data_IF_546060594363
#
_entry.id   IF_546060594363
#
_cell.length_a   1.000
_cell.length_b   1.000
_cell.length_c   1.000
_cell.angle_alpha   90.00
_cell.angle_beta   90.00
_cell.angle_gamma   90.00
#
_symmetry.space_group_name_H-M   'P 1'
#
loop_
_entity.id
_entity.type
_entity.pdbx_description
1 polymer ?
#
# COMPACT_ATOMS: atom_id res chain seq x y z
N UNK A 1 -11.95 17.70 32.77
CA UNK A 1 -10.75 18.42 31.94
C UNK A 1 -10.32 17.49 31.12
N UNK A 2 -10.29 18.00 30.07
CA UNK A 2 -9.69 17.06 29.25
C UNK A 2 -8.09 16.75 29.33
N UNK A 3 -7.75 15.27 29.83
CA UNK A 3 -6.22 15.18 30.12
C UNK A 3 -5.62 15.52 28.68
N UNK A 4 -5.06 16.93 29.01
CA UNK A 4 -4.14 17.33 27.95
C UNK A 4 -2.91 16.10 27.45
N UNK A 5 -2.54 15.33 28.32
CA UNK A 5 -1.59 14.20 27.96
C UNK A 5 -2.07 13.21 26.97
N UNK A 6 -3.51 12.75 26.98
CA UNK A 6 -3.96 11.62 26.38
C UNK A 6 -3.53 11.43 24.88
N UNK A 7 -3.30 12.38 24.28
CA UNK A 7 -2.79 12.09 22.38
C UNK A 7 -1.38 11.54 22.44
N UNK A 8 -0.53 12.32 23.44
CA UNK A 8 0.83 12.00 23.63
C UNK A 8 1.15 10.53 23.74
N UNK A 9 -0.16 10.19 25.01
CA UNK A 9 0.36 9.03 25.96
C UNK A 9 -0.39 7.76 24.96
N UNK A 10 -1.21 8.06 23.93
CA UNK A 10 -1.76 7.05 23.03
C UNK A 10 -0.65 6.90 21.83
N UNK A 11 0.03 8.00 21.72
CA UNK A 11 1.04 7.73 20.85
C UNK A 11 2.20 6.66 21.62
N UNK A 12 2.76 7.10 22.58
CA UNK A 12 3.31 6.17 23.11
C UNK A 12 3.30 4.55 23.35
N UNK A 13 1.81 4.53 23.64
CA UNK A 13 1.40 3.00 24.53
C UNK A 13 1.35 2.37 22.78
N UNK A 14 1.18 3.42 21.77
CA UNK A 14 0.61 2.82 20.42
C UNK A 14 2.02 1.90 19.94
N UNK A 15 3.28 1.70 20.20
CA UNK A 15 4.17 1.68 20.28
C UNK A 15 4.37 0.06 20.33
N UNK A 16 3.49 -0.13 21.95
CA UNK A 16 3.48 -1.55 22.23
C UNK A 16 2.46 -2.23 22.06
N UNK A 17 1.52 -1.70 21.61
CA UNK A 17 0.13 -2.29 21.40
C UNK A 17 0.08 -3.02 19.93
N UNK A 18 1.44 -2.10 19.04
CA UNK A 18 1.74 -2.28 17.69
C UNK A 18 2.63 -3.71 17.67
N UNK A 19 3.51 -4.17 18.93
CA UNK A 19 4.11 -5.00 18.83
C UNK A 19 3.26 -5.86 19.34
N UNK A 20 2.51 -5.74 19.70
CA UNK A 20 1.26 -7.05 20.53
C UNK A 20 0.93 -7.63 19.25
N UNK A 21 0.14 -6.92 18.31
CA UNK A 21 -0.41 -7.09 16.88
C UNK A 21 0.86 -7.48 16.22
N UNK A 22 1.73 -6.87 16.24
CA UNK A 22 3.17 -7.67 15.21
C UNK A 22 3.44 -9.47 15.63
N UNK A 23 3.06 -9.65 17.33
CA UNK A 23 3.56 -11.20 17.66
C UNK A 23 2.75 -12.06 17.62
N UNK A 24 0.87 -11.65 17.54
CA UNK A 24 -0.18 -12.19 17.31
C UNK A 24 -0.07 -12.53 15.54
N UNK A 25 0.24 -11.51 14.69
CA UNK A 25 0.51 -11.84 13.40
C UNK A 25 1.54 -12.73 12.79
N UNK A 26 2.74 -12.70 13.62
CA UNK A 26 4.16 -13.47 13.38
C UNK A 26 3.51 -14.99 13.42
N UNK A 27 3.24 -14.83 15.21
CA UNK A 27 2.45 -16.66 15.14
C UNK A 27 1.37 -17.25 14.84
N UNK A 28 0.78 -16.25 14.05
CA UNK A 28 -0.41 -17.29 13.58
C UNK A 28 -1.62 -16.96 14.73
N UNK A 29 -1.83 -16.37 15.69
CA UNK A 29 -2.05 -16.36 17.12
C UNK A 29 -4.25 -16.73 16.21
N UNK A 30 -3.97 -15.84 15.63
CA UNK A 30 -5.91 -15.64 14.80
C UNK A 30 -6.31 -16.54 14.15
N UNK A 31 -5.46 -17.28 13.29
CA UNK A 31 -5.50 -18.66 12.58
C UNK A 31 -6.24 -19.28 13.97
N UNK A 32 -5.62 -19.86 14.64
CA UNK A 32 -5.02 -20.99 15.35
C UNK A 32 -6.79 -20.79 16.56
N UNK A 33 -7.20 -19.28 16.91
CA UNK A 33 -8.67 -19.00 17.74
C UNK A 33 -10.02 -18.80 16.32
N UNK A 34 -9.01 -19.14 15.10
CA UNK A 34 -10.72 -18.96 14.65
C UNK A 34 -11.73 -20.18 14.75
N UNK A 35 -11.41 -21.64 15.20
CA UNK A 35 -12.37 -22.43 15.40
C UNK A 35 -12.74 -22.14 17.28
N UNK A 36 -12.96 -21.20 17.66
CA UNK A 36 -13.10 -21.16 19.24
C UNK A 36 -12.06 -20.84 20.13
N UNK A 37 -12.70 -20.59 21.35
CA UNK A 37 -11.85 -19.72 22.36
C UNK A 37 -10.71 -21.05 23.07
N UNK A 38 -9.76 -20.82 23.37
CA UNK A 38 -8.32 -21.53 23.68
C UNK A 38 -7.86 -20.63 24.47
N UNK A 39 -6.98 -22.14 25.69
CA UNK A 39 -6.13 -21.69 26.84
C UNK A 39 -5.26 -21.55 26.08
N UNK A 40 -4.46 -20.01 27.16
CA UNK A 40 -3.26 -20.12 26.42
C UNK A 40 -1.87 -21.09 26.38
N UNK A 41 -1.92 -21.84 27.27
CA UNK A 41 -1.31 -22.75 27.75
C UNK A 41 -1.26 -23.45 25.91
N UNK A 42 -2.45 -23.98 25.49
CA UNK A 42 -2.85 -24.92 24.37
C UNK A 42 -2.55 -23.68 23.08
N UNK A 43 -2.88 -22.54 22.90
CA UNK A 43 -2.25 -21.54 21.98
C UNK A 43 -1.01 -21.37 21.66
N UNK A 44 -0.18 -21.63 23.08
CA UNK A 44 1.26 -21.13 23.00
C UNK A 44 2.09 -22.26 22.72
N UNK A 45 1.39 -23.80 22.59
CA UNK A 45 1.88 -25.14 22.12
C UNK A 45 1.84 -25.20 20.22
N UNK A 46 0.28 -24.68 20.28
CA UNK A 46 0.47 -24.24 18.65
C UNK A 46 0.94 -23.38 17.77
N UNK A 47 1.72 -22.08 19.04
CA UNK A 47 2.39 -21.32 18.13
C UNK A 47 3.75 -21.41 18.03
N UNK A 48 4.25 -22.68 18.75
CA UNK A 48 5.56 -22.90 19.15
C UNK A 48 6.10 -21.39 20.18
N UNK A 49 5.27 -20.97 21.24
CA UNK A 49 6.21 -19.97 22.05
C UNK A 49 5.82 -20.49 23.16
N UNK A 50 5.88 -19.61 24.01
CA UNK A 50 6.33 -19.68 25.43
C UNK A 50 5.23 -18.87 25.99
N UNK A 51 4.13 -20.05 26.99
CA UNK A 51 3.22 -19.63 27.20
C UNK A 51 2.92 -18.41 28.34
N UNK A 52 3.86 -17.88 29.31
CA UNK A 52 3.69 -17.12 30.22
C UNK A 52 4.09 -15.88 29.37
N UNK A 53 5.17 -15.56 28.42
CA UNK A 53 5.28 -14.58 27.54
C UNK A 53 3.64 -13.83 26.23
N UNK A 54 3.26 -15.03 25.58
CA UNK A 54 2.21 -15.04 24.84
C UNK A 54 1.25 -14.49 25.97
N UNK A 55 0.73 -14.88 27.22
CA UNK A 55 -0.25 -14.67 27.74
C UNK A 55 -0.13 -12.84 28.29
N UNK A 56 1.05 -12.47 28.12
CA UNK A 56 1.49 -11.07 28.28
C UNK A 56 0.81 -10.44 26.82
N UNK A 57 1.04 -10.70 25.94
CA UNK A 57 0.38 -10.12 24.65
C UNK A 57 -0.80 -11.08 24.63
N UNK A 58 -1.60 -11.76 24.60
CA UNK A 58 -2.88 -12.16 24.85
C UNK A 58 -3.75 -10.88 25.49
N UNK A 59 -3.64 -10.34 26.80
CA UNK A 59 -3.59 -9.58 27.63
C UNK A 59 -3.83 -8.48 27.11
N UNK A 60 -2.35 -7.53 26.23
CA UNK A 60 -2.77 -6.15 25.85
C UNK A 60 -3.57 -6.54 24.42
N UNK A 61 -3.61 -7.28 23.70
CA UNK A 61 -4.64 -8.02 22.77
C UNK A 61 -6.43 -7.82 23.01
N UNK A 62 -6.64 -8.54 24.46
CA UNK A 62 -7.77 -8.03 24.95
C UNK A 62 -7.96 -6.73 25.32
N UNK A 63 -7.07 -5.82 26.23
CA UNK A 63 -6.94 -4.41 26.61
C UNK A 63 -7.34 -3.51 25.61
N UNK A 64 -7.10 -3.65 24.13
CA UNK A 64 -7.60 -3.04 22.61
C UNK A 64 -8.82 -3.41 21.93
N UNK A 65 -8.81 -4.71 22.37
CA UNK A 65 -9.98 -4.97 21.98
C UNK A 65 -10.28 -6.25 20.45
N UNK A 66 -9.00 -6.56 20.27
CA UNK A 66 -8.86 -7.74 19.15
C UNK A 66 -9.19 -8.78 19.99
N UNK A 67 -9.14 -9.24 21.02
CA UNK A 67 -9.20 -10.64 21.54
C UNK A 67 -10.45 -10.11 22.57
N UNK A 68 -11.18 -11.07 23.46
CA UNK A 68 -11.37 -10.98 24.49
C UNK A 68 -11.17 -12.67 25.25
N UNK A 69 -11.15 -12.57 26.63
CA UNK A 69 -11.55 -13.29 27.58
C UNK A 69 -12.71 -14.13 28.54
N UNK A 70 -12.81 -14.96 28.06
CA UNK A 70 -13.95 -15.56 27.92
C UNK A 70 -13.68 -16.59 29.87
N UNK A 71 -12.40 -16.88 29.82
CA UNK A 71 -12.52 -17.59 31.17
C UNK A 71 -10.71 -16.71 31.43
N UNK A 72 -10.54 -16.98 32.73
CA UNK A 72 -9.49 -17.17 33.03
C UNK A 72 -8.24 -17.73 32.41
N UNK A 73 -7.12 -16.82 31.28
CA UNK A 73 -5.76 -17.36 30.36
C UNK A 73 -6.87 -18.10 29.05
N UNK A 74 -8.04 -17.98 29.22
CA UNK A 74 -8.98 -18.45 27.90
C UNK A 74 -9.16 -17.10 27.02
N UNK A 75 -8.77 -17.29 25.24
CA UNK A 75 -9.02 -16.00 24.48
C UNK A 75 -10.03 -16.26 23.73
N UNK A 76 -10.60 -15.60 23.01
CA UNK A 76 -11.07 -15.98 21.42
C UNK A 76 -11.37 -14.79 21.12
N UNK A 77 -11.56 -14.40 19.81
CA UNK A 77 -11.13 -13.46 18.12
C UNK A 77 -12.35 -12.41 18.92
N UNK A 78 -12.40 -10.72 18.65
CA UNK A 78 -13.60 -10.62 18.48
C UNK A 78 -13.73 -10.28 17.23
N UNK A 79 -15.03 -9.20 16.64
CA UNK A 79 -15.03 -9.25 15.36
C UNK A 79 -13.92 -8.49 14.90
N UNK A 80 -13.79 -7.42 15.53
CA UNK A 80 -12.43 -6.58 15.66
C UNK A 80 -11.17 -7.78 14.86
N UNK A 81 -10.51 -9.02 16.00
CA UNK A 81 -9.63 -9.76 15.62
C UNK A 81 -9.75 -10.29 14.26
N UNK A 82 -11.32 -10.82 14.11
CA UNK A 82 -11.33 -11.65 12.98
C UNK A 82 -10.61 -10.78 11.65
N UNK A 83 -10.22 -9.86 11.04
CA UNK A 83 -9.21 -9.37 10.09
C UNK A 83 -7.93 -9.40 10.42
N UNK A 84 -7.36 -10.00 11.38
CA UNK A 84 -6.08 -10.88 11.72
C UNK A 84 -5.82 -12.50 11.02
N UNK A 85 -6.95 -13.12 10.44
CA UNK A 85 -6.70 -14.74 10.10
C UNK A 85 -6.14 -14.15 8.51
N UNK A 86 -5.33 -15.07 8.68
CA UNK A 86 -4.81 -15.22 6.72
C UNK A 86 -5.88 -15.71 6.23
N UNK A 87 -6.88 -16.36 5.94
CA UNK A 87 -8.10 -16.85 5.44
C UNK A 87 -8.62 -16.15 5.22
N UNK A 88 -9.15 -14.69 5.56
CA UNK A 88 -10.07 -14.04 5.25
C UNK A 88 -10.15 -13.05 4.33
N UNK A 89 -10.84 -12.34 3.38
CA UNK A 89 -10.79 -11.44 2.66
C UNK A 89 -10.88 -9.92 3.52
N UNK A 90 -9.95 -9.32 2.53
CA UNK A 90 -9.58 -8.15 3.43
C UNK A 90 -8.32 -8.43 4.70
N UNK A 91 -8.14 -9.54 4.92
CA UNK A 91 -6.93 -9.90 6.13
C UNK A 91 -5.89 -8.66 6.23
N UNK A 92 -5.85 -8.22 7.54
CA UNK A 92 -4.55 -6.65 8.00
C UNK A 92 -3.58 -7.37 8.73
N UNK A 93 -3.58 -8.78 8.59
CA UNK A 93 -1.93 -9.71 8.80
C UNK A 93 -1.12 -9.41 8.30
N UNK A 94 -1.02 -9.03 6.53
CA UNK A 94 -0.20 -8.59 5.60
C UNK A 94 0.09 -7.37 6.11
N UNK A 95 -0.54 -6.76 6.03
CA UNK A 95 -0.34 -4.79 6.81
C UNK A 95 0.82 -4.69 7.76
N UNK A 96 -0.05 -6.02 8.87
CA UNK A 96 0.61 -5.55 10.06
C UNK A 96 1.95 -6.31 10.21
N UNK A 97 2.60 -7.20 9.16
CA UNK A 97 3.84 -8.01 9.03
C UNK A 97 4.34 -7.53 8.37
N UNK A 98 4.11 -6.54 7.75
CA UNK A 98 4.95 -5.78 6.15
C UNK A 98 5.51 -4.33 7.36
N UNK A 99 4.80 -3.84 8.58
CA UNK A 99 5.19 -2.72 8.97
C UNK A 99 5.87 -3.18 10.49
N UNK A 100 5.07 -4.21 10.79
CA UNK A 100 6.78 -5.05 11.43
C UNK A 100 8.27 -5.41 10.99
N UNK A 101 8.46 -5.81 10.00
CA UNK A 101 9.70 -5.94 9.28
C UNK A 101 10.87 -5.29 10.11
N UNK A 102 12.14 -5.69 9.52
CA UNK A 102 12.48 -5.03 9.96
C UNK A 102 13.22 -3.51 9.49
N UNK A 103 13.24 -3.52 8.59
CA UNK A 103 13.70 -2.37 7.96
C UNK A 103 12.48 -1.48 7.71
N UNK A 104 11.58 -1.58 7.78
CA UNK A 104 10.20 -0.62 8.13
C UNK A 104 10.04 0.10 9.57
N UNK A 105 10.56 -1.01 10.32
CA UNK A 105 10.73 -0.82 11.70
C UNK A 105 11.70 -0.06 11.79
N UNK A 106 13.11 -0.23 11.58
CA UNK A 106 14.03 0.73 11.57
C UNK A 106 14.14 2.18 11.11
N UNK A 107 13.55 2.50 9.41
CA UNK A 107 13.04 3.40 9.08
C UNK A 107 12.51 4.59 10.02
N UNK A 108 11.13 3.71 10.61
CA UNK A 108 10.32 4.94 11.66
C UNK A 108 11.27 5.31 13.01
N UNK A 109 12.35 4.16 12.97
CA UNK A 109 13.26 5.06 14.58
C UNK A 109 14.24 5.73 14.36
N UNK A 110 14.45 5.67 12.74
CA UNK A 110 15.35 7.17 11.61
C UNK A 110 14.47 8.51 11.57
N UNK A 111 13.13 8.20 11.89
CA UNK A 111 12.59 9.79 11.30
C UNK A 111 13.05 11.39 11.91
N UNK A 112 13.62 11.15 12.98
CA UNK A 112 14.41 12.55 13.89
C UNK A 112 15.69 12.85 13.20
N UNK A 113 16.07 11.83 12.63
CA UNK A 113 17.75 11.98 11.96
C UNK A 113 17.09 12.31 10.32
N UNK A 114 16.27 11.66 9.24
CA UNK A 114 15.46 11.48 8.16
C UNK A 114 14.89 13.55 8.06
N UNK A 115 14.33 13.89 9.28
CA UNK A 115 13.58 15.23 9.48
C UNK A 115 14.62 16.06 9.34
N UNK A 116 15.97 16.47 10.28
CA UNK A 116 16.52 17.08 10.25
C UNK A 116 17.85 16.62 8.64
N UNK A 117 17.89 16.02 8.00
CA UNK A 117 18.56 15.91 6.63
C UNK A 117 17.56 16.35 5.58
N UNK A 118 15.90 16.55 5.72
CA UNK A 118 15.29 16.71 4.46
C UNK A 118 15.01 15.36 3.38
N UNK A 119 15.58 13.98 3.75
CA UNK A 119 15.31 13.08 3.15
C UNK A 119 15.84 11.59 4.14
N UNK A 120 15.44 10.31 3.41
CA UNK A 120 15.24 9.16 4.08
C UNK A 120 16.77 8.81 4.21
N UNK A 121 16.75 8.63 5.50
CA UNK A 121 18.09 7.85 6.28
C UNK A 121 18.07 6.46 5.68
N UNK A 122 16.92 5.52 6.01
CA UNK A 122 16.94 4.37 5.55
C UNK A 122 17.56 4.44 4.33
N UNK A 123 17.32 5.27 3.04
CA UNK A 123 17.35 5.09 1.65
C UNK A 123 19.20 5.35 1.88
N UNK A 124 19.77 6.24 2.56
CA UNK A 124 20.85 6.48 2.30
C UNK A 124 21.98 4.97 2.71
N UNK A 125 21.44 4.63 4.04
CA UNK A 125 21.82 3.53 4.21
C UNK A 125 21.39 1.92 3.84
N UNK A 126 20.18 1.81 2.94
CA UNK A 126 20.01 0.07 3.05
C UNK A 126 19.51 0.51 1.24
N UNK A 127 20.05 2.08 0.09
CA UNK A 127 19.42 1.63 -0.58
C UNK A 127 18.17 2.16 -0.76
N UNK A 128 17.56 2.09 -2.32
CA UNK A 128 16.10 1.80 -2.15
C UNK A 128 14.83 0.87 -1.62
N UNK A 129 14.16 1.01 -1.07
CA UNK A 129 13.08 0.11 -0.44
C UNK A 129 13.05 -1.37 -1.22
N UNK A 130 12.69 -0.62 -2.73
CA UNK A 130 12.39 -2.18 -3.36
C UNK A 130 13.08 -2.86 -3.95
N UNK A 131 14.69 -1.95 -3.80
CA UNK A 131 15.91 -3.03 -3.84
C UNK A 131 16.06 -3.93 -2.67
N UNK A 132 16.15 -3.11 -1.60
CA UNK A 132 15.72 -4.08 -0.18
C UNK A 132 14.94 -5.07 -0.29
N UNK A 133 13.71 -4.81 -0.34
CA UNK A 133 12.62 -5.53 -0.66
C UNK A 133 13.22 -7.12 -1.17
N UNK A 134 13.60 -6.77 -2.80
CA UNK A 134 14.33 -7.58 -3.58
C UNK A 134 15.36 -8.58 -3.41
N UNK A 135 16.13 -7.94 -1.87
CA UNK A 135 17.20 -9.41 -1.74
C UNK A 135 16.67 -9.92 -0.02
N UNK A 136 15.21 -9.39 -0.23
CA UNK A 136 14.51 -10.34 1.24
C UNK A 136 13.51 -11.03 0.65
N UNK A 137 13.26 -12.45 -0.40
CA UNK A 137 12.34 -12.72 -0.79
C UNK A 137 11.06 -13.01 0.10
N UNK A 138 11.22 -12.96 1.63
CA UNK A 138 9.83 -13.01 2.75
C UNK A 138 9.41 -11.77 2.40
N UNK A 139 9.77 -10.83 2.72
CA UNK A 139 9.35 -9.51 3.19
C UNK A 139 8.72 -8.83 1.85
N UNK A 140 9.45 -9.31 0.69
CA UNK A 140 8.60 -9.15 -0.91
C UNK A 140 7.35 -9.73 -0.84
N UNK A 141 7.51 -10.98 -0.39
CA UNK A 141 5.86 -11.40 -0.41
C UNK A 141 5.26 -11.09 0.19
N UNK A 142 5.28 -10.94 1.38
CA UNK A 142 4.19 -10.31 2.29
C UNK A 142 4.10 -8.43 1.87
N UNK A 143 4.97 -7.99 1.12
CA UNK A 143 4.33 -6.27 0.74
C UNK A 143 3.45 -6.69 -0.40
N UNK A 144 4.03 -7.94 -1.28
CA UNK A 144 2.59 -7.84 -2.34
C UNK A 144 1.76 -8.51 -1.82
N UNK A 145 1.31 -9.31 -0.91
CA UNK A 145 0.16 -9.74 0.05
C UNK A 145 -0.44 -8.50 0.53
N UNK A 146 0.20 -7.74 0.81
CA UNK A 146 -0.39 -6.28 1.24
C UNK A 146 -0.57 -5.39 -0.07
N UNK A 147 0.01 -5.69 -0.75
CA UNK A 147 -0.21 -4.32 -1.95
C UNK A 147 -1.46 -5.24 -2.57
N UNK A 148 -1.87 -6.54 -2.54
CA UNK A 148 -2.95 -6.78 -3.29
C UNK A 148 -4.32 -6.65 -2.60
N UNK A 149 -4.21 -6.62 -1.11
CA UNK A 149 -5.19 -6.40 -0.22
C UNK A 149 -5.73 -4.79 -0.26
N UNK A 150 -4.84 -4.20 -0.73
CA UNK A 150 -5.13 -3.22 -0.71
C UNK A 150 -5.34 -2.33 -2.05
N UNK A 151 -5.28 -3.04 -3.56
CA UNK A 151 -5.60 -3.08 -4.69
C UNK A 151 -7.21 -3.63 -4.89
N UNK A 152 -7.09 -4.43 -4.14
CA UNK A 152 -8.51 -5.15 -4.72
C UNK A 152 -9.94 -4.14 -4.15
N UNK A 153 -10.31 -3.36 -3.27
CA UNK A 153 -11.21 -2.57 -3.11
C UNK A 153 -11.49 -1.48 -3.85
N UNK A 154 -9.94 -1.33 -3.87
CA UNK A 154 -9.47 0.12 -4.74
C UNK A 154 -9.91 0.54 -6.49
N UNK A 155 -9.31 -1.21 -7.20
CA UNK A 155 -9.65 -1.70 -8.39
C UNK A 155 -10.91 -1.93 -8.58
N UNK A 156 -12.01 -2.52 -7.89
CA UNK A 156 -13.18 -2.65 -7.96
C UNK A 156 -13.96 -0.99 -7.97
N UNK A 157 -13.96 -0.48 -7.37
CA UNK A 157 -14.18 1.12 -7.50
C UNK A 157 -13.61 2.02 -8.76
N UNK A 158 -12.39 1.84 -9.10
CA UNK A 158 -11.64 2.17 -10.32
C UNK A 158 -12.25 1.84 -11.35
N UNK A 159 -12.81 0.67 -11.48
CA UNK A 159 -13.48 0.06 -12.83
C UNK A 159 -14.90 0.26 -12.93
N UNK A 160 -15.48 0.37 -11.41
CA UNK A 160 -17.21 0.61 -12.05
C UNK A 160 -16.98 2.06 -11.43
N UNK A 161 -16.47 3.33 -10.99
CA UNK A 161 -16.77 4.71 -11.22
C UNK A 161 -15.73 5.36 -12.10
N UNK A 162 -15.52 5.22 -13.10
CA UNK A 162 -14.47 5.96 -13.80
C UNK A 162 -14.94 5.32 -15.28
N UNK A 163 -14.89 6.05 -15.94
CA UNK A 163 -15.28 5.54 -17.50
C UNK A 163 -14.48 5.40 -18.17
N UNK A 164 -13.85 4.37 -19.03
CA UNK A 164 -12.79 3.53 -19.74
C UNK A 164 -13.56 3.43 -21.72
N UNK A 165 -14.86 4.08 -21.47
CA UNK A 165 -15.46 3.62 -23.21
C UNK A 165 -14.52 4.45 -24.13
N UNK A 166 -13.84 5.17 -23.82
CA UNK A 166 -13.09 5.86 -24.79
C UNK A 166 -11.78 5.23 -25.12
N UNK A 167 -10.97 4.71 -23.84
CA UNK A 167 -9.43 4.05 -23.65
C UNK A 167 -9.95 3.07 -24.58
N UNK A 168 -8.65 2.81 -25.71
CA UNK A 168 -8.31 1.69 -26.75
C UNK A 168 -7.46 0.63 -25.39
N UNK A 169 -5.83 1.21 -25.38
CA UNK A 169 -4.83 1.11 -24.02
C UNK A 169 -4.65 1.82 -23.20
N UNK A 170 -4.63 0.94 -22.00
CA UNK A 170 -4.09 1.27 -20.79
C UNK A 170 -3.04 1.17 -20.26
N UNK A 171 -1.90 1.75 -20.06
CA UNK A 171 -0.58 1.27 -19.40
C UNK A 171 -0.59 1.46 -17.89
N UNK A 172 -0.62 0.61 -17.06
CA UNK A 172 -0.14 0.39 -15.89
C UNK A 172 1.37 0.08 -15.61
N UNK A 173 1.89 1.57 -15.25
CA UNK A 173 3.02 2.16 -14.77
C UNK A 173 3.44 1.50 -13.54
N UNK A 174 4.24 1.07 -13.13
CA UNK A 174 4.70 0.09 -12.43
C UNK A 174 3.66 -0.61 -11.67
N UNK A 175 2.93 -1.36 -12.39
CA UNK A 175 2.09 -2.29 -11.82
C UNK A 175 1.94 -3.27 -11.01
N UNK A 176 3.29 -3.63 -10.75
CA UNK A 176 3.47 -4.89 -10.35
C UNK A 176 2.61 -6.23 -10.74
N UNK A 177 2.22 -6.75 -10.05
CA UNK A 177 1.57 -7.94 -10.04
C UNK A 177 0.03 -8.04 -11.17
N UNK A 178 -0.61 -6.65 -11.37
CA UNK A 178 -1.20 -6.35 -12.45
C UNK A 178 -2.60 -6.19 -11.77
N UNK A 179 -2.86 -5.89 -10.83
CA UNK A 179 -3.88 -6.14 -10.07
C UNK A 179 -4.61 -5.25 -10.06
N UNK A 180 -4.84 -4.08 -10.03
CA UNK A 180 -5.70 -2.91 -10.74
C UNK A 180 -5.76 -3.16 -12.21
N UNK A 181 -4.60 -3.10 -13.27
CA UNK A 181 -4.82 -3.41 -14.34
C UNK A 181 -6.29 -4.26 -14.65
N UNK A 182 -5.81 -5.67 -14.34
CA UNK A 182 -6.75 -7.16 -13.98
C UNK A 182 -8.27 -6.64 -13.44
N UNK A 183 -8.33 -5.68 -12.89
CA UNK A 183 -9.62 -5.17 -12.56
C UNK A 183 -10.48 -4.02 -13.20
N UNK A 184 -9.50 -3.39 -14.13
CA UNK A 184 -9.95 -2.91 -15.00
C UNK A 184 -10.46 -3.85 -16.64
N UNK A 185 -9.59 -4.26 -16.65
CA UNK A 185 -9.70 -5.20 -17.95
C UNK A 185 -10.76 -6.19 -17.59
N UNK A 186 -11.54 -6.52 -16.31
CA UNK A 186 -12.54 -7.22 -16.14
C UNK A 186 -13.49 -6.95 -16.62
N UNK A 187 -13.98 -5.46 -16.08
CA UNK A 187 -14.96 -4.46 -16.07
C UNK A 187 -15.29 -4.07 -17.94
N UNK A 188 -14.36 -3.73 -18.72
CA UNK A 188 -13.86 -3.43 -19.66
C UNK A 188 -13.33 -4.12 -20.41
N UNK A 189 -14.21 -4.87 -21.31
CA UNK A 189 -13.74 -5.75 -22.46
C UNK A 189 -12.95 -5.02 -23.88
N UNK A 190 -13.36 -4.26 -24.19
CA UNK A 190 -12.73 -3.62 -24.83
C UNK A 190 -11.13 -2.44 -24.70
N UNK A 191 -11.12 -2.65 -23.47
CA UNK A 191 -9.85 -1.91 -23.39
C UNK A 191 -8.51 -3.01 -23.57
N UNK A 192 -7.92 -2.66 -24.05
CA UNK A 192 -6.05 -3.72 -23.45
C UNK A 192 -5.16 -3.30 -22.68
N UNK A 193 -4.59 -3.72 -22.41
CA UNK A 193 -3.70 -3.46 -21.53
C UNK A 193 -2.43 -4.06 -21.39
N UNK A 194 -1.33 -2.81 -20.90
CA UNK A 194 0.09 -3.35 -21.45
C UNK A 194 0.41 -2.67 -19.58
N UNK A 195 1.16 -4.22 -18.78
CA UNK A 195 1.56 -4.28 -17.47
C UNK A 195 3.21 -3.58 -17.45
N UNK A 196 3.14 -2.57 -17.41
CA UNK A 196 4.81 -1.34 -17.40
C UNK A 196 5.64 -1.83 -16.58
N UNK A 197 6.64 -2.49 -15.77
CA UNK A 197 7.20 -2.92 -14.85
C UNK A 197 8.96 -3.01 -15.27
N UNK A 198 9.19 -3.48 -14.11
CA UNK A 198 10.93 -3.88 -13.91
C UNK A 198 10.98 -5.50 -14.97
N UNK A 199 11.87 -5.74 -15.56
CA UNK A 199 11.73 -7.14 -16.36
C UNK A 199 11.51 -8.36 -15.70
N UNK A 200 12.03 -8.35 -14.07
CA UNK A 200 11.83 -9.39 -13.27
C UNK A 200 10.30 -9.57 -12.31
N UNK A 201 9.75 -7.96 -12.60
CA UNK A 201 8.22 -7.78 -12.33
C UNK A 201 7.32 -8.71 -13.35
N UNK A 202 7.25 -7.83 -14.48
CA UNK A 202 6.73 -8.42 -15.12
C UNK A 202 6.88 -9.61 -15.40
N UNK A 203 7.78 -10.71 -15.74
CA UNK A 203 7.79 -11.91 -16.01
C UNK A 203 7.01 -12.71 -14.83
N UNK A 204 7.20 -12.34 -13.10
CA UNK A 204 6.39 -12.69 -12.42
C UNK A 204 5.01 -12.53 -12.22
N UNK A 205 4.45 -11.32 -12.89
CA UNK A 205 3.20 -10.98 -12.72
C UNK A 205 2.23 -12.11 -14.10
N UNK A 206 3.21 -12.88 -14.92
CA UNK A 206 2.89 -13.12 -16.44
C UNK A 206 1.48 -14.25 -16.24
N UNK A 207 1.88 -15.49 -15.18
CA UNK A 207 1.21 -16.69 -14.74
C UNK A 207 -0.13 -16.33 -14.19
N UNK A 208 -0.33 -14.74 -13.08
CA UNK A 208 -1.39 -14.64 -12.33
C UNK A 208 -2.30 -13.77 -13.79
N UNK A 209 -1.80 -12.73 -14.75
CA UNK A 209 -2.78 -12.58 -15.82
C UNK A 209 -3.18 -13.60 -17.00
N UNK A 210 -2.50 -14.59 -16.85
CA UNK A 210 -2.55 -15.65 -17.57
C UNK A 210 -3.95 -16.36 -16.98
N UNK A 211 -3.88 -16.85 -16.02
CA UNK A 211 -4.76 -17.30 -15.05
C UNK A 211 -6.44 -16.69 -14.95
N UNK A 212 -6.13 -15.49 -14.82
CA UNK A 212 -7.20 -14.70 -14.74
C UNK A 212 -7.85 -14.38 -16.03
N UNK A 213 -7.33 -15.12 -17.31
CA UNK A 213 -7.99 -14.41 -18.72
C UNK A 213 -7.57 -13.49 -19.56
N UNK A 214 -6.33 -12.59 -19.29
CA UNK A 214 -6.17 -11.44 -19.85
C UNK A 214 -5.03 -11.71 -20.09
N UNK A 215 -4.19 -12.81 -20.87
CA UNK A 215 -3.04 -13.32 -21.32
C UNK A 215 -3.26 -12.46 -22.96
N UNK A 216 -4.33 -12.72 -23.56
CA UNK A 216 -4.68 -12.15 -24.85
C UNK A 216 -5.07 -10.88 -25.08
N UNK A 217 -4.94 -10.10 -23.58
CA UNK A 217 -5.89 -8.36 -24.00
C UNK A 217 -4.53 -7.69 -22.92
N UNK A 218 -3.65 -8.17 -22.45
CA UNK A 218 -2.71 -7.56 -21.51
C UNK A 218 -1.17 -7.88 -22.11
N UNK A 219 -0.23 -7.18 -22.91
CA UNK A 219 0.84 -6.99 -23.01
C UNK A 219 1.92 -6.89 -21.74
N UNK A 220 2.94 -7.88 -21.45
CA UNK A 220 3.84 -7.62 -20.64
C UNK A 220 5.03 -6.44 -21.21
N UNK A 221 5.33 -5.48 -21.20
CA UNK A 221 6.55 -4.14 -21.20
C UNK A 221 7.63 -4.30 -20.17
N UNK A 222 8.66 -4.87 -20.07
CA UNK A 222 9.68 -4.08 -19.45
C UNK A 222 10.57 -3.20 -19.94
N UNK A 223 10.01 -2.35 -18.74
CA UNK A 223 11.21 -0.78 -18.72
C UNK A 223 11.42 -0.03 -17.70
N UNK A 224 11.92 0.57 -17.89
CA UNK A 224 12.18 2.11 -16.44
C UNK A 224 11.72 3.19 -17.06
N UNK A 225 10.60 3.68 -15.96
CA UNK A 225 9.48 4.71 -16.27
C UNK A 225 10.76 6.40 -15.72
N UNK A 226 12.09 6.54 -15.47
CA UNK A 226 13.24 7.47 -15.99
C UNK A 226 13.28 7.42 -17.20
N UNK A 227 13.35 6.04 -17.85
CA UNK A 227 13.58 6.32 -19.53
C UNK A 227 12.82 6.75 -20.64
N UNK A 228 11.60 5.78 -20.20
CA UNK A 228 10.54 6.30 -20.65
C UNK A 228 9.10 5.18 -20.74
N UNK A 229 8.09 4.93 -21.12
CA UNK A 229 6.86 4.35 -21.26
C UNK A 229 6.42 4.12 -22.55
N UNK A 230 5.66 2.91 -22.88
CA UNK A 230 4.96 2.51 -23.96
C UNK A 230 3.93 3.81 -24.10
N UNK A 231 3.91 3.86 -25.51
CA UNK A 231 2.78 5.33 -25.84
C UNK A 231 1.44 4.61 -25.68
N UNK A 232 0.24 4.88 -25.32
CA UNK A 232 -1.10 4.58 -25.27
C UNK A 232 -2.14 5.92 -25.23
N UNK A 233 -3.48 5.48 -24.91
CA UNK A 233 -4.00 6.39 -24.61
C UNK A 233 -4.80 6.80 -23.25
N UNK A 234 -3.86 6.09 -22.03
CA UNK A 234 -3.98 6.33 -20.66
C UNK A 234 -3.38 5.61 -19.94
N UNK A 235 -2.71 6.20 -18.92
CA UNK A 235 -1.94 6.12 -17.71
C UNK A 235 -2.11 5.70 -16.83
N UNK A 236 -2.00 4.58 -16.03
CA UNK A 236 -2.28 4.16 -14.56
C UNK A 236 -0.43 4.64 -13.89
N UNK A 237 -0.76 5.17 -12.77
CA UNK A 237 0.05 5.58 -11.87
C UNK A 237 -0.49 5.37 -10.60
N UNK A 238 0.05 4.07 -10.08
CA UNK A 238 -1.06 3.57 -8.54
C UNK A 238 0.34 3.67 -7.48
N UNK A 239 -0.12 4.67 -6.28
CA UNK A 239 1.15 4.49 -5.59
C UNK A 239 2.58 4.45 -6.28
N UNK A 240 2.87 5.63 -6.77
CA UNK A 240 3.86 5.57 -7.74
C UNK A 240 4.51 6.95 -7.24
N UNK A 241 3.39 8.31 -7.67
CA UNK A 241 4.62 9.12 -7.41
C UNK A 241 5.00 9.93 -6.02
N UNK A 242 4.31 9.27 -4.69
CA UNK A 242 4.59 9.82 -3.74
C UNK A 242 5.91 8.96 -3.46
N UNK A 243 6.17 7.86 -4.04
CA UNK A 243 7.77 7.56 -3.79
C UNK A 243 8.86 8.16 -4.01
N UNK A 244 8.40 9.10 -4.59
CA UNK A 244 9.54 10.10 -5.29
C UNK A 244 9.75 11.80 -4.93
N UNK A 245 10.84 12.65 -5.09
CA UNK A 245 10.96 13.55 -5.04
C UNK A 245 10.26 14.41 -5.82
N UNK A 246 9.82 16.04 -6.04
CA UNK A 246 9.20 16.30 -6.70
C UNK A 246 9.92 16.57 -8.46
N UNK A 247 11.73 16.44 -8.12
CA UNK A 247 11.98 16.54 -9.38
C UNK A 247 12.23 15.15 -10.19
N UNK A 248 12.29 13.72 -9.18
CA UNK A 248 12.24 12.61 -9.96
C UNK A 248 10.57 12.75 -10.74
N UNK A 249 9.25 12.92 -9.57
CA UNK A 249 8.29 12.92 -9.81
C UNK A 249 8.06 13.78 -11.08
N UNK A 250 8.80 14.57 -11.39
CA UNK A 250 8.87 15.34 -13.11
C UNK A 250 9.21 14.77 -13.94
N UNK A 251 10.31 13.83 -13.38
CA UNK A 251 10.84 13.37 -14.67
C UNK A 251 9.72 12.29 -14.94
N UNK A 252 9.19 11.42 -14.08
CA UNK A 252 8.05 9.97 -14.59
C UNK A 252 6.72 10.87 -15.19
N UNK A 253 6.68 12.00 -14.82
CA UNK A 253 5.29 12.54 -15.62
C UNK A 253 5.56 13.32 -16.99
N UNK A 254 7.08 13.51 -16.87
CA UNK A 254 7.74 14.39 -18.10
C UNK A 254 7.75 13.18 -19.42
N UNK A 255 7.98 12.30 -19.04
CA UNK A 255 8.23 10.68 -20.10
C UNK A 255 6.78 10.13 -20.33
N UNK A 256 5.99 10.01 -19.44
CA UNK A 256 4.44 9.71 -19.65
C UNK A 256 3.82 10.66 -20.69
N UNK A 257 3.73 12.19 -20.28
CA UNK A 257 3.37 13.58 -21.30
C UNK A 257 3.93 13.11 -22.57
N UNK A 258 5.35 12.90 -22.97
CA UNK A 258 5.86 12.39 -24.27
C UNK A 258 5.05 11.52 -25.39
N UNK A 259 5.20 10.50 -24.30
CA UNK A 259 4.81 9.17 -24.87
C UNK A 259 2.80 9.23 -24.90
N UNK A 260 2.67 10.26 -24.30
CA UNK A 260 0.99 9.92 -24.38
C UNK A 260 0.38 11.02 -25.70
N UNK A 261 -0.55 10.35 -26.73
CA UNK A 261 -1.19 11.35 -27.40
C UNK A 261 -2.15 12.86 -26.87
N UNK A 262 -2.09 13.92 -27.48
CA UNK A 262 -3.48 14.85 -27.51
C UNK A 262 -4.53 14.67 -26.78
N UNK A 263 -5.03 13.59 -26.94
CA UNK A 263 -6.66 13.68 -26.26
C UNK A 263 -6.21 12.46 -25.51
N UNK A 264 -4.64 11.80 -24.70
CA UNK A 264 -4.56 11.25 -23.49
C UNK A 264 -4.79 11.92 -22.80
N UNK A 265 -4.80 10.25 -21.07
CA UNK A 265 -4.86 10.96 -20.09
C UNK A 265 -3.84 10.32 -19.27
N UNK A 266 -3.65 10.94 -18.16
CA UNK A 266 -2.80 10.30 -16.88
C UNK A 266 -3.36 10.47 -15.68
N UNK A 267 -4.20 9.02 -14.89
CA UNK A 267 -4.96 8.49 -14.23
C UNK A 267 -3.72 8.34 -12.79
N UNK A 268 -3.50 9.43 -11.81
CA UNK A 268 -2.75 9.39 -10.38
C UNK A 268 -3.59 8.73 -9.69
N UNK A 269 -3.85 7.37 -9.24
CA UNK A 269 -4.33 6.96 -8.37
C UNK A 269 -3.25 6.94 -6.86
N UNK A 270 -3.40 8.34 -5.50
CA UNK A 270 -2.64 8.58 -4.81
C UNK A 270 -3.58 9.13 -3.25
N UNK A 271 -2.72 9.15 -2.59
CA UNK A 271 -3.76 9.80 -1.34
C UNK A 271 -3.59 11.41 -1.80
N UNK A 272 -4.43 12.03 -1.48
CA UNK A 272 -4.87 13.63 -1.48
C UNK A 272 -4.62 14.42 -0.35
N UNK A 273 -3.96 14.65 0.36
CA UNK A 273 -3.58 15.03 1.63
C UNK A 273 -5.03 16.36 1.56
N UNK A 274 -5.34 16.86 2.94
CA UNK A 274 -6.57 17.91 3.12
C UNK A 274 -5.31 19.11 3.53
N UNK A 275 -6.37 20.19 3.12
CA UNK A 275 -5.14 21.05 3.29
C UNK A 275 -5.30 21.56 4.85
N UNK A 276 -6.05 21.16 5.93
CA UNK A 276 -6.58 21.76 6.71
C UNK A 276 -5.56 20.84 8.17
N UNK A 277 -5.50 20.88 9.71
CA UNK A 277 -5.48 20.08 10.70
C UNK A 277 -6.25 18.73 10.52
N UNK A 278 -7.13 18.60 9.46
CA UNK A 278 -8.09 17.64 10.09
C UNK A 278 -7.53 16.18 9.64
N UNK A 279 -7.65 15.39 10.75
CA UNK A 279 -7.04 13.46 10.51
C UNK A 279 -7.52 13.35 9.52
N UNK A 280 -6.68 12.94 8.52
CA UNK A 280 -6.13 11.68 7.61
C UNK A 280 -5.41 11.00 7.43
N UNK A 281 -5.71 9.75 6.98
CA UNK A 281 -4.74 8.46 6.77
C UNK A 281 -3.05 8.77 5.98
N UNK A 282 -3.62 9.52 5.06
CA UNK A 282 -2.13 10.14 4.09
C UNK A 282 -1.27 10.98 5.35
N UNK A 283 -1.75 11.16 6.17
CA UNK A 283 -0.78 12.15 6.75
C UNK A 283 0.08 11.11 7.58
N UNK A 284 -0.09 10.31 8.15
CA UNK A 284 0.82 8.82 8.41
C UNK A 284 1.51 8.10 7.61
N UNK A 285 0.79 8.26 6.14
CA UNK A 285 1.37 7.47 5.01
C UNK A 285 2.42 8.23 4.49
N UNK A 286 2.48 9.47 4.53
CA UNK A 286 3.47 11.21 4.25
C UNK A 286 4.60 10.60 4.74
N UNK A 287 4.46 10.41 6.54
CA UNK A 287 6.07 10.02 7.07
C UNK A 287 6.14 8.39 6.87
N UNK A 288 5.56 7.49 6.18
CA UNK A 288 6.27 6.35 5.92
C UNK A 288 6.91 6.82 4.51
N UNK A 289 6.34 7.57 3.80
CA UNK A 289 6.97 8.07 2.60
C UNK A 289 8.44 9.00 2.87
N UNK A 290 9.01 9.85 3.67
CA UNK A 290 9.71 10.25 4.17
C UNK A 290 11.01 8.94 4.71
N UNK A 291 10.22 8.59 5.31
CA UNK A 291 10.43 7.76 6.38
C UNK A 291 11.62 6.01 5.08
N UNK A 292 10.84 5.58 4.39
CA UNK A 292 11.44 4.48 3.35
C UNK A 292 12.07 5.10 2.43
N UNK A 293 11.39 6.27 1.55
CA UNK A 293 11.40 6.24 0.38
C UNK A 293 12.29 8.06 0.04
N UNK A 294 11.53 8.78 0.89
CA UNK A 294 12.78 10.25 0.94
C UNK A 294 10.94 10.63 -0.04
N UNK A 295 10.21 10.29 -0.61
CA UNK A 295 9.33 11.00 -0.92
C UNK A 295 7.84 11.48 0.05
N UNK A 296 7.18 11.93 -1.06
CA UNK A 296 5.87 12.62 -0.12
C UNK A 296 4.38 12.45 -0.48
N UNK A 297 3.57 12.43 0.31
CA UNK A 297 1.91 12.61 -0.13
C UNK A 297 2.01 14.28 -0.49
N UNK A 298 0.76 14.67 -1.12
CA UNK A 298 0.79 15.90 -1.48
C UNK A 298 -1.10 15.89 -1.56
N UNK A 299 -1.12 17.27 -1.22
CA UNK A 299 -2.33 17.93 -1.66
C UNK A 299 -3.03 18.24 -2.65
N UNK A 300 -4.61 18.61 -3.36
CA UNK A 300 -4.54 18.74 -4.87
C UNK A 300 -4.35 20.04 -5.07
N UNK A 301 -3.42 21.06 -4.95
CA UNK A 301 -2.93 21.70 -4.84
C UNK A 301 -1.64 21.47 -5.84
N UNK A 302 -0.64 20.94 -4.49
CA UNK A 302 0.47 20.64 -5.10
C UNK A 302 0.63 19.59 -5.97
N UNK A 303 -0.68 18.72 -6.16
CA UNK A 303 -0.91 17.41 -7.45
C UNK A 303 -0.89 18.80 -8.79
N UNK A 304 -1.89 19.62 -8.21
CA UNK A 304 -1.83 20.59 -9.50
C UNK A 304 -0.64 21.61 -10.20
N UNK A 305 0.34 21.31 -9.29
CA UNK A 305 1.29 22.55 -10.10
C UNK A 305 2.39 21.33 -10.33
N UNK A 306 2.35 20.05 -9.79
CA UNK A 306 3.25 18.98 -10.03
C UNK A 306 3.04 18.58 -11.95
N UNK A 307 1.42 18.47 -11.86
CA UNK A 307 1.57 18.01 -13.41
C UNK A 307 1.31 19.15 -14.24
N UNK A 308 1.04 20.43 -13.98
CA UNK A 308 1.20 21.50 -14.75
C UNK A 308 2.55 22.00 -15.20
N UNK A 309 3.54 21.52 -14.13
CA UNK A 309 5.03 21.88 -14.48
C UNK A 309 5.40 20.71 -15.70
N UNK A 310 4.58 19.82 -15.21
CA UNK A 310 5.31 18.28 -16.49
C UNK A 310 3.63 18.51 -17.58
N UNK A 311 3.31 19.68 -18.27
CA UNK A 311 2.28 19.92 -19.68
C UNK A 311 1.08 18.88 -19.23
N UNK A 312 0.68 18.83 -17.97
CA UNK A 312 -0.95 18.25 -18.07
C UNK A 312 -1.39 19.48 -17.09
N UNK A 313 -2.87 19.08 -17.17
CA UNK A 313 -3.81 20.11 -16.45
C UNK A 313 -4.55 18.78 -15.66
N UNK A 314 -4.41 18.97 -14.18
CA UNK A 314 -5.67 18.99 -13.62
C UNK A 314 -6.87 18.96 -13.85
N UNK A 315 -7.60 17.81 -14.19
CA UNK A 315 -9.36 18.00 -14.61
C UNK A 315 -9.63 17.77 -13.48
N UNK A 316 -9.84 16.52 -12.65
CA UNK A 316 -10.84 15.98 -11.40
C UNK A 316 -9.87 14.94 -10.43
N UNK A 317 -10.96 14.87 -9.26
CA UNK A 317 -9.82 14.49 -8.53
C UNK A 317 -11.03 13.61 -8.05
N UNK A 318 -11.54 12.33 -7.89
CA UNK A 318 -12.25 11.42 -7.18
C UNK A 318 -12.23 10.42 -6.06
N UNK A 319 -12.78 10.41 -5.02
CA UNK A 319 -12.26 9.45 -3.92
C UNK A 319 -12.99 7.97 -4.06
N UNK A 320 -11.55 7.36 -3.86
CA UNK A 320 -11.79 6.16 -3.51
C UNK A 320 -11.70 5.89 -2.44
N UNK A 321 -12.10 3.95 -2.04
CA UNK A 321 -11.73 3.35 -0.86
C UNK A 321 -10.61 3.85 -0.52
N UNK A 322 -9.87 3.26 0.77
CA UNK A 322 -9.04 3.40 1.85
C UNK A 322 -8.46 4.80 1.53
N UNK A 323 -8.92 5.38 1.83
CA UNK A 323 -8.52 6.91 1.32
C UNK A 323 -7.67 7.39 0.19
N UNK A 324 -7.57 6.21 -0.67
CA UNK A 324 -7.18 6.78 -2.06
C UNK A 324 -8.13 7.64 -2.69
N UNK A 325 -7.81 8.49 -4.02
CA UNK A 325 -8.05 9.42 -4.89
C UNK A 325 -7.54 8.94 -6.17
N UNK A 326 -8.64 9.06 -6.88
CA UNK A 326 -8.13 9.12 -8.60
C UNK A 326 -7.85 10.68 -8.73
N UNK A 327 -6.84 10.87 -9.36
CA UNK A 327 -6.15 12.34 -10.02
C UNK A 327 -6.65 12.07 -11.43
N UNK A 328 -7.03 12.49 -12.20
CA UNK A 328 -7.55 12.91 -13.66
C UNK A 328 -6.37 13.90 -14.33
N UNK A 329 -5.93 13.55 -15.06
CA UNK A 329 -5.06 14.88 -15.86
C UNK A 329 -4.99 15.03 -17.30
N UNK A 330 -5.16 15.79 -18.04
CA UNK A 330 -5.46 15.91 -19.51
C UNK A 330 -3.78 16.96 -19.97
N UNK A 331 -3.44 16.10 -21.37
CA UNK A 331 -2.71 17.83 -21.73
C UNK A 331 -3.05 18.92 -21.67
N UNK A 332 -2.17 20.18 -21.12
CA UNK A 332 -2.14 21.16 -20.96
C UNK A 332 -2.60 21.95 -22.03
#
# INVERSE_FOLDING_TARGET
MIDSTGPVWDAIVGLSRFGALAAMAELGCADHLAAGPLGVTDLAALCDADATALGRVMRELAAIGVVRSVAPHVYELTEAGQVMRGDVPGSMRPAVRVMAEEGYWQALGLLPESVRRGGSVFVERNGPYYDYLAARPEAAREFNDYMETRAVPIGAALAADYDFSDVKTLVDVAGGNGHLLAAVLAAHPTVRGVLFDREHVVEGARASLEARGFGDRCELAPGDFFTGVPAADAYLLASIIHNWSDEDALRILGNVRAAMPADGRVLLLEMVLPDDDSPHIGKEVDLRMLALHGGRERTRGEYAELLATSGLALSRVLPLPAGASLIEALPA
#
